data_IF_107789731108
#
_entry.id   IF_107789731108
#
_cell.length_a   1.000
_cell.length_b   1.000
_cell.length_c   1.000
_cell.angle_alpha   90.00
_cell.angle_beta   90.00
_cell.angle_gamma   90.00
#
_symmetry.space_group_name_H-M   'P 1'
#
loop_
_entity.id
_entity.type
_entity.pdbx_description
1 polymer ?
#
# COMPACT_ATOMS: atom_id res chain seq x y z
N UNK A 1 -8.52 -3.07 -30.63
CA UNK A 1 -9.19 -2.80 -29.48
C UNK A 1 -9.97 -4.20 -28.62
N UNK A 2 -11.01 -4.71 -29.39
CA UNK A 2 -11.49 -5.41 -28.16
C UNK A 2 -10.29 -6.75 -27.51
N UNK A 3 -9.32 -7.05 -28.12
CA UNK A 3 -8.26 -8.15 -27.82
C UNK A 3 -7.38 -7.46 -26.50
N UNK A 4 -7.15 -6.33 -26.54
CA UNK A 4 -6.65 -5.41 -25.56
C UNK A 4 -7.72 -5.19 -23.74
N UNK A 5 -9.13 -4.76 -24.56
CA UNK A 5 -9.96 -4.83 -23.55
C UNK A 5 -10.52 -6.18 -22.82
N UNK A 6 -10.00 -7.49 -23.63
CA UNK A 6 -10.30 -8.64 -22.73
C UNK A 6 -9.25 -8.67 -21.73
N UNK A 7 -7.75 -8.42 -22.56
CA UNK A 7 -6.77 -8.43 -21.76
C UNK A 7 -6.95 -7.52 -20.25
N UNK A 8 -7.55 -6.77 -20.40
CA UNK A 8 -7.18 -5.65 -18.98
C UNK A 8 -8.01 -6.43 -18.20
N UNK A 9 -9.47 -6.79 -18.35
CA UNK A 9 -10.32 -7.62 -17.55
C UNK A 9 -10.26 -8.67 -17.00
N UNK A 10 -9.20 -9.45 -17.41
CA UNK A 10 -8.60 -11.22 -17.17
C UNK A 10 -7.59 -10.33 -16.58
N UNK A 11 -6.79 -9.33 -16.47
CA UNK A 11 -5.81 -8.90 -15.18
C UNK A 11 -6.79 -7.86 -13.84
N UNK A 12 -7.95 -7.41 -14.15
CA UNK A 12 -8.67 -7.12 -13.27
C UNK A 12 -9.07 -8.25 -12.90
N UNK A 13 -9.61 -9.08 -13.18
CA UNK A 13 -10.30 -10.42 -12.25
C UNK A 13 -9.59 -10.96 -11.27
N UNK A 14 -8.12 -11.41 -12.40
CA UNK A 14 -7.48 -11.87 -11.54
C UNK A 14 -6.76 -11.47 -10.03
N UNK A 15 -6.27 -9.88 -10.57
CA UNK A 15 -6.10 -8.98 -8.97
C UNK A 15 -7.15 -9.27 -7.91
N UNK A 16 -8.14 -9.30 -8.35
CA UNK A 16 -9.81 -8.99 -7.89
C UNK A 16 -9.50 -10.20 -6.71
N UNK A 17 -9.76 -11.49 -7.41
CA UNK A 17 -9.70 -12.64 -6.93
C UNK A 17 -8.50 -12.85 -5.75
N UNK A 18 -7.46 -12.53 -6.07
CA UNK A 18 -6.03 -12.63 -5.55
C UNK A 18 -6.12 -11.94 -4.19
N UNK A 19 -7.02 -11.02 -4.22
CA UNK A 19 -6.55 -9.92 -3.56
C UNK A 19 -7.70 -10.34 -2.44
N UNK A 20 -9.20 -10.50 -2.74
CA UNK A 20 -9.96 -11.40 -1.91
C UNK A 20 -9.20 -12.41 -1.04
N UNK A 21 -8.71 -13.00 -1.89
CA UNK A 21 -8.36 -14.40 -1.29
C UNK A 21 -7.18 -13.84 -0.09
N UNK A 22 -6.05 -12.85 -0.44
CA UNK A 22 -4.76 -12.60 0.46
C UNK A 22 -5.41 -11.61 1.83
N UNK A 23 -6.23 -10.79 1.16
CA UNK A 23 -7.04 -9.70 2.50
C UNK A 23 -7.48 -10.87 3.48
N UNK A 24 -8.70 -11.69 2.87
CA UNK A 24 -8.91 -12.63 4.04
C UNK A 24 -7.98 -13.34 4.51
N UNK A 25 -6.84 -13.82 4.07
CA UNK A 25 -5.98 -14.42 5.13
C UNK A 25 -5.12 -13.69 5.66
N UNK A 26 -4.41 -12.49 5.60
CA UNK A 26 -4.15 -11.55 6.88
C UNK A 26 -4.90 -11.48 7.53
N UNK A 27 -6.14 -10.65 7.56
CA UNK A 27 -7.56 -11.14 8.49
C UNK A 27 -7.64 -12.24 9.41
N UNK A 28 -7.88 -13.71 8.36
CA UNK A 28 -7.89 -15.04 9.51
C UNK A 28 -6.53 -15.40 10.17
N UNK A 29 -5.37 -15.21 9.63
CA UNK A 29 -3.96 -15.27 10.35
C UNK A 29 -3.79 -14.85 11.89
N UNK A 30 -4.30 -13.35 11.69
CA UNK A 30 -4.50 -12.62 13.01
C UNK A 30 -5.49 -13.38 14.08
N UNK A 31 -6.41 -13.35 13.92
CA UNK A 31 -8.09 -14.28 14.62
C UNK A 31 -7.36 -15.87 14.61
N UNK A 32 -6.50 -16.45 14.23
CA UNK A 32 -6.29 -17.60 14.15
C UNK A 32 -5.33 -17.74 15.27
N UNK A 33 -4.02 -17.19 14.61
CA UNK A 33 -3.02 -16.44 15.95
C UNK A 33 -3.42 -16.26 17.45
N UNK A 34 -4.84 -15.13 17.39
CA UNK A 34 -5.68 -15.48 19.13
C UNK A 34 -5.50 -16.74 18.93
N UNK A 35 -6.54 -17.13 18.61
CA UNK A 35 -7.05 -18.93 19.14
C UNK A 35 -6.00 -19.70 19.56
N UNK A 36 -5.00 -19.94 19.08
CA UNK A 36 -3.75 -20.46 19.10
C UNK A 36 -2.81 -19.85 20.21
N UNK A 37 -3.47 -19.18 21.21
CA UNK A 37 -2.69 -18.22 21.62
C UNK A 37 -0.84 -17.82 21.71
N UNK A 38 -1.23 -17.42 20.66
CA UNK A 38 0.26 -16.62 19.93
C UNK A 38 -0.06 -14.74 20.69
N UNK A 39 1.02 -13.91 21.10
CA UNK A 39 0.78 -13.04 21.60
C UNK A 39 0.46 -12.17 20.55
N UNK A 40 -0.11 -10.74 20.96
CA UNK A 40 0.10 -9.09 20.00
C UNK A 40 1.15 -8.96 19.24
N UNK A 41 2.37 -9.05 20.31
CA UNK A 41 3.70 -9.07 19.82
C UNK A 41 4.18 -10.05 18.95
N UNK A 42 4.13 -11.12 18.58
CA UNK A 42 4.03 -12.41 17.57
C UNK A 42 3.35 -11.83 16.55
N UNK A 43 1.91 -11.46 16.88
CA UNK A 43 1.73 -11.23 15.15
C UNK A 43 2.22 -9.86 14.99
N UNK A 44 2.12 -8.74 15.56
CA UNK A 44 3.58 -7.55 15.04
C UNK A 44 4.55 -8.30 14.41
N UNK A 45 5.12 -9.01 15.00
CA UNK A 45 6.44 -9.27 14.39
C UNK A 45 5.96 -10.13 13.15
N UNK A 46 5.37 -10.97 13.10
CA UNK A 46 4.44 -11.88 12.00
C UNK A 46 3.64 -10.73 10.31
N UNK A 47 3.11 -9.88 11.20
CA UNK A 47 3.12 -8.44 10.29
C UNK A 47 4.57 -7.86 9.80
N UNK A 48 5.50 -7.48 10.53
CA UNK A 48 6.44 -7.11 9.60
C UNK A 48 6.94 -8.08 8.64
N UNK A 49 7.28 -9.25 8.76
CA UNK A 49 8.00 -10.31 8.64
C UNK A 49 7.06 -10.32 6.94
N UNK A 50 6.01 -10.22 6.85
CA UNK A 50 5.11 -10.13 5.57
C UNK A 50 5.99 -9.08 5.09
N UNK A 51 6.27 -7.58 5.26
CA UNK A 51 6.46 -6.58 4.89
C UNK A 51 7.93 -6.60 4.38
N UNK A 52 8.68 -7.38 5.26
CA UNK A 52 10.09 -8.11 4.90
C UNK A 52 10.16 -8.43 3.64
N UNK A 53 9.19 -9.73 3.35
CA UNK A 53 9.19 -10.41 1.87
C UNK A 53 8.94 -9.21 0.70
N UNK A 54 7.78 -8.49 1.38
CA UNK A 54 7.48 -7.37 0.22
C UNK A 54 8.89 -6.37 -0.19
N UNK A 55 9.24 -5.72 0.55
CA UNK A 55 10.49 -5.16 0.56
C UNK A 55 12.01 -6.06 0.00
N UNK A 56 12.31 -7.12 -0.30
CA UNK A 56 12.80 -8.54 -0.92
C UNK A 56 12.27 -7.99 -2.22
N UNK A 57 10.79 -8.60 -2.32
CA UNK A 57 10.08 -8.63 -3.64
C UNK A 57 10.12 -7.08 -4.33
N UNK A 58 10.38 -5.98 -3.49
CA UNK A 58 10.84 -4.94 -4.73
C UNK A 58 11.95 -4.75 -5.50
N UNK A 59 12.85 -4.96 -4.93
CA UNK A 59 14.62 -5.85 -5.38
C UNK A 59 14.55 -6.68 -6.51
N UNK A 60 14.15 -7.91 -6.37
CA UNK A 60 13.73 -9.05 -7.06
C UNK A 60 12.90 -9.40 -8.20
N UNK A 61 11.62 -8.58 -8.25
CA UNK A 61 10.81 -8.79 -8.88
C UNK A 61 11.12 -8.62 -10.15
N UNK A 62 11.59 -7.62 -10.67
CA UNK A 62 12.07 -6.72 -12.25
C UNK A 62 12.80 -7.78 -12.54
N UNK A 63 14.17 -8.56 -12.36
CA UNK A 63 14.68 -9.96 -12.81
C UNK A 63 14.28 -11.32 -12.77
N UNK A 64 12.88 -11.42 -11.90
CA UNK A 64 12.41 -12.02 -11.50
C UNK A 64 11.48 -12.16 -13.29
N UNK A 65 11.17 -11.53 -13.70
CA UNK A 65 10.11 -10.71 -14.70
C UNK A 65 10.97 -11.06 -16.04
N UNK A 66 12.44 -10.10 -16.04
CA UNK A 66 13.54 -10.62 -16.89
C UNK A 66 13.80 -12.14 -17.42
N UNK A 67 13.78 -12.70 -16.33
CA UNK A 67 14.19 -13.93 -16.94
C UNK A 67 13.46 -15.45 -17.21
N UNK A 68 11.64 -15.04 -16.47
CA UNK A 68 10.63 -16.17 -16.32
C UNK A 68 9.53 -15.00 -17.93
N UNK A 69 9.69 -13.96 -17.67
CA UNK A 69 8.51 -13.25 -18.43
C UNK A 69 7.60 -13.18 -17.39
N UNK A 70 6.30 -12.36 -18.03
CA UNK A 70 5.01 -12.06 -17.28
C UNK A 70 3.83 -13.15 -16.53
N UNK A 71 3.76 -14.01 -17.76
CA UNK A 71 2.78 -14.96 -17.27
C UNK A 71 3.57 -16.07 -16.12
N UNK A 72 4.51 -16.67 -16.39
CA UNK A 72 5.07 -17.85 -15.69
C UNK A 72 5.35 -16.86 -14.22
N UNK A 73 5.87 -15.64 -14.37
CA UNK A 73 5.88 -14.95 -12.84
C UNK A 73 4.94 -14.83 -11.79
N UNK A 74 4.05 -14.59 -12.73
CA UNK A 74 2.70 -14.82 -12.28
C UNK A 74 1.87 -16.01 -11.72
N UNK A 75 1.91 -17.03 -12.43
CA UNK A 75 1.33 -18.45 -12.17
C UNK A 75 2.24 -18.78 -10.94
N UNK A 76 3.46 -18.33 -11.02
CA UNK A 76 4.14 -19.31 -10.24
C UNK A 76 4.82 -18.59 -8.87
N UNK A 77 4.31 -17.37 -8.45
CA UNK A 77 4.13 -16.33 -7.24
C UNK A 77 2.54 -16.90 -6.66
N UNK A 78 1.80 -16.73 -7.47
CA UNK A 78 0.05 -17.07 -7.41
C UNK A 78 0.29 -18.97 -6.64
N UNK A 79 0.56 -19.69 -7.26
CA UNK A 79 0.87 -20.94 -6.77
C UNK A 79 1.38 -21.20 -5.57
N UNK A 80 2.63 -20.37 -5.03
CA UNK A 80 3.30 -20.05 -4.21
C UNK A 80 2.30 -19.69 -3.04
N UNK A 81 1.44 -18.38 -3.34
CA UNK A 81 0.25 -17.80 -2.45
C UNK A 81 -0.84 -19.05 -1.90
N UNK A 82 -0.65 -19.52 -2.90
CA UNK A 82 -2.28 -20.50 -2.81
C UNK A 82 -1.46 -22.24 -1.45
N UNK A 83 -0.44 -22.37 -1.86
CA UNK A 83 0.14 -23.21 -1.18
C UNK A 83 0.22 -22.95 0.54
N UNK A 84 1.32 -21.78 0.65
CA UNK A 84 1.39 -20.88 1.40
C UNK A 84 -0.22 -20.91 2.39
N UNK A 85 -1.15 -20.55 1.91
CA UNK A 85 -2.54 -20.24 2.52
C UNK A 85 -2.78 -22.18 3.32
N UNK A 86 -2.62 -22.79 2.11
CA UNK A 86 -2.70 -24.39 3.21
C UNK A 86 -1.73 -24.59 3.90
N UNK A 87 -0.20 -24.42 3.97
CA UNK A 87 0.46 -24.61 4.36
C UNK A 87 0.80 -24.43 6.29
N UNK A 88 -0.33 -22.83 5.87
CA UNK A 88 -0.15 -21.99 7.71
C UNK A 88 -1.32 -22.91 8.64
N UNK A 89 -2.20 -24.14 7.97
CA UNK A 89 -3.46 -25.09 8.73
C UNK A 89 -2.43 -26.15 8.83
N UNK A 90 -1.48 -26.58 7.92
CA UNK A 90 -0.88 -27.57 8.20
C UNK A 90 0.37 -27.68 9.09
N UNK A 91 1.20 -26.72 9.46
CA UNK A 91 2.20 -26.17 10.34
C UNK A 91 1.81 -25.47 11.09
N UNK A 92 1.07 -25.16 12.38
CA UNK A 92 0.71 -24.64 13.57
C UNK A 92 1.69 -24.31 14.44
N UNK A 93 2.97 -23.39 13.84
CA UNK A 93 3.85 -23.17 14.84
C UNK A 93 4.31 -21.92 14.54
N UNK A 94 5.14 -21.15 15.31
CA UNK A 94 5.32 -19.77 15.24
C UNK A 94 6.83 -19.69 14.28
N UNK A 95 7.28 -20.14 14.31
CA UNK A 95 8.56 -20.44 13.35
C UNK A 95 8.28 -20.47 11.74
N UNK A 96 7.40 -21.51 11.52
CA UNK A 96 6.88 -22.23 10.17
C UNK A 96 5.78 -20.82 9.83
N UNK A 97 5.25 -20.16 10.50
CA UNK A 97 4.36 -18.84 10.02
C UNK A 97 4.96 -18.16 9.85
N UNK A 98 6.19 -17.54 10.40
CA UNK A 98 7.33 -16.85 10.13
C UNK A 98 7.44 -16.88 8.77
N UNK A 99 7.93 -17.96 8.78
CA UNK A 99 8.81 -18.45 7.36
C UNK A 99 7.73 -18.43 6.27
N UNK A 100 6.52 -19.00 6.43
CA UNK A 100 5.55 -18.43 5.45
C UNK A 100 5.14 -17.42 5.32
N UNK A 101 5.20 -16.60 6.17
CA UNK A 101 4.49 -15.12 5.95
C UNK A 101 5.66 -13.86 4.72
N UNK A 102 6.96 -14.92 5.17
CA UNK A 102 7.94 -14.02 4.23
C UNK A 102 7.55 -14.16 2.63
N UNK A 103 7.37 -15.80 2.78
CA UNK A 103 7.08 -16.07 1.26
C UNK A 103 5.48 -15.29 0.87
N UNK A 104 4.41 -15.31 1.71
CA UNK A 104 3.80 -15.19 0.85
C UNK A 104 3.53 -13.26 0.97
N UNK A 105 4.01 -12.26 1.67
CA UNK A 105 4.43 -11.07 1.19
C UNK A 105 4.94 -11.16 0.17
N UNK A 106 6.65 -11.75 0.17
CA UNK A 106 7.56 -11.69 -1.41
C UNK A 106 6.35 -12.24 -2.49
N UNK A 107 5.67 -13.11 -2.09
CA UNK A 107 5.06 -13.61 -3.80
C UNK A 107 4.41 -12.51 -4.16
N UNK A 108 3.37 -11.98 -2.91
CA UNK A 108 2.33 -10.99 -3.23
C UNK A 108 2.69 -9.77 -4.36
N UNK A 109 3.96 -8.93 -3.70
CA UNK A 109 4.66 -7.83 -4.08
C UNK A 109 5.24 -8.21 -4.94
N UNK A 110 5.50 -9.35 -5.84
CA UNK A 110 6.10 -10.13 -7.18
C UNK A 110 4.93 -9.81 -7.97
N UNK A 111 3.75 -10.41 -7.40
CA UNK A 111 2.52 -10.27 -8.60
C UNK A 111 2.28 -8.97 -8.41
N UNK A 112 2.06 -8.44 -7.82
CA UNK A 112 1.55 -6.84 -7.77
C UNK A 112 2.57 -6.09 -8.98
N UNK A 113 4.28 -6.41 -8.97
CA UNK A 113 4.89 -5.80 -10.07
C UNK A 113 4.41 -6.51 -11.29
N UNK A 114 4.36 -7.70 -11.81
CA UNK A 114 3.47 -8.43 -12.55
C UNK A 114 2.51 -7.46 -13.35
N UNK A 115 1.17 -7.20 -12.57
CA UNK A 115 0.25 -7.03 -12.91
C UNK A 115 0.39 -5.86 -13.55
N UNK A 116 1.02 -4.74 -12.59
CA UNK A 116 1.25 -3.22 -12.97
C UNK A 116 2.28 -2.93 -13.62
N UNK A 117 3.36 -3.65 -14.10
CA UNK A 117 3.81 -3.51 -15.64
C UNK A 117 3.14 -3.99 -16.64
N UNK A 118 2.10 -5.24 -16.52
CA UNK A 118 1.58 -5.57 -17.57
C UNK A 118 0.47 -4.57 -18.03
N UNK A 119 -0.42 -4.17 -17.03
CA UNK A 119 -1.40 -2.95 -17.14
C UNK A 119 -0.48 -1.86 -18.38
N UNK A 120 0.81 -1.26 -17.57
CA UNK A 120 0.83 -0.20 -18.34
C UNK A 120 1.42 -0.48 -19.73
N UNK A 121 2.29 -1.73 -19.71
CA UNK A 121 2.81 -2.14 -21.14
C UNK A 121 1.72 -2.02 -22.01
N UNK A 122 0.42 -2.69 -21.41
CA UNK A 122 -0.61 -2.73 -22.75
C UNK A 122 -1.50 -1.40 -23.21
N UNK A 123 -1.53 -0.67 -22.15
CA UNK A 123 -2.60 0.86 -21.86
C UNK A 123 -1.83 1.84 -22.55
N UNK A 124 -2.57 2.07 -23.54
CA UNK A 124 -2.27 3.73 -24.33
C UNK A 124 -2.11 4.88 -23.47
N UNK A 125 -1.91 5.50 -23.85
CA UNK A 125 -0.83 6.54 -23.05
C UNK A 125 -2.00 7.58 -22.52
N UNK A 126 -3.07 7.60 -23.88
CA UNK A 126 -4.20 8.03 -23.56
C UNK A 126 -5.77 7.96 -22.40
N UNK A 127 -5.82 6.16 -22.02
CA UNK A 127 -6.21 5.91 -21.15
C UNK A 127 -5.34 5.11 -19.47
N UNK A 128 -4.11 5.22 -19.79
CA UNK A 128 -3.17 5.36 -18.71
C UNK A 128 -4.05 5.79 -17.21
N UNK A 129 -4.64 6.91 -17.26
CA UNK A 129 -4.74 6.76 -16.30
C UNK A 129 -6.57 6.91 -15.86
N UNK A 130 -6.71 6.42 -16.51
CA UNK A 130 -8.33 5.93 -16.15
C UNK A 130 -8.48 4.37 -16.10
N UNK A 131 -7.35 3.64 -16.47
CA UNK A 131 -7.30 2.14 -16.46
C UNK A 131 -6.53 1.96 -14.45
N UNK A 132 -5.26 2.94 -14.87
CA UNK A 132 -5.03 3.19 -13.32
C UNK A 132 -5.95 3.28 -12.26
N UNK A 133 -6.60 4.35 -12.18
CA UNK A 133 -7.91 4.23 -11.29
C UNK A 133 -9.32 3.74 -11.15
N UNK A 134 -9.87 2.59 -11.94
CA UNK A 134 -9.82 1.47 -12.05
C UNK A 134 -9.53 0.38 -11.10
N UNK A 135 -8.16 0.18 -11.72
CA UNK A 135 -7.53 -0.67 -10.59
C UNK A 135 -7.44 -0.19 -9.23
N UNK A 136 -7.08 0.83 -8.87
CA UNK A 136 -7.05 1.42 -7.39
C UNK A 136 -8.32 1.24 -6.76
N UNK A 137 -9.63 1.57 -7.63
CA UNK A 137 -10.74 1.08 -7.46
C UNK A 137 -11.15 -0.31 -6.88
N UNK A 138 -10.85 -1.10 -7.64
CA UNK A 138 -11.04 -2.64 -7.46
C UNK A 138 -9.85 -3.66 -6.16
N UNK A 139 -8.66 -2.70 -6.41
CA UNK A 139 -7.86 -2.82 -5.55
C UNK A 139 -8.68 -2.83 -3.94
N UNK A 140 -9.74 -1.27 -3.45
CA UNK A 140 -10.18 -0.99 -2.36
C UNK A 140 -11.17 -1.56 -2.81
N UNK A 141 -11.92 -2.33 -3.23
CA UNK A 141 -13.41 -3.16 -3.13
C UNK A 141 -13.12 -4.46 -2.97
N UNK A 142 -12.22 -4.82 -3.93
CA UNK A 142 -11.47 -6.38 -3.29
C UNK A 142 -10.98 -6.65 -1.55
N UNK A 143 -10.52 -5.57 -0.86
CA UNK A 143 -9.59 -5.61 0.24
C UNK A 143 -11.41 -5.64 1.25
N UNK A 144 -12.48 -4.92 0.60
CA UNK A 144 -13.18 -4.11 1.63
C UNK A 144 -14.43 -5.52 1.49
N UNK A 145 -14.35 -6.06 0.47
CA UNK A 145 -15.38 -7.21 0.16
C UNK A 145 -15.21 -8.44 0.57
N UNK A 146 -13.47 -8.92 0.91
CA UNK A 146 -12.89 -9.90 1.14
C UNK A 146 -13.32 -9.89 2.73
N UNK A 147 -13.59 -8.86 3.70
CA UNK A 147 -13.91 -8.98 5.05
C UNK A 147 -15.48 -9.71 5.13
N UNK A 148 -16.62 -9.30 4.06
CA UNK A 148 -17.57 -10.29 4.44
C UNK A 148 -17.26 -11.58 4.33
N UNK A 149 -16.54 -12.28 3.63
CA UNK A 149 -15.99 -13.36 3.54
C UNK A 149 -15.81 -13.99 5.07
N UNK A 150 -15.56 -13.50 5.90
CA UNK A 150 -15.68 -13.84 7.37
C UNK A 150 -17.25 -14.16 7.96
N UNK A 151 -18.29 -14.24 7.02
CA UNK A 151 -19.31 -14.04 7.44
C UNK A 151 -20.12 -15.75 7.34
N UNK A 152 -19.02 -16.92 6.40
CA UNK A 152 -19.44 -17.35 5.64
C UNK A 152 -19.33 -18.54 6.42
N UNK A 153 -18.13 -19.03 7.81
CA UNK A 153 -17.57 -19.77 8.86
C UNK A 153 -16.88 -19.41 9.49
N UNK A 154 -16.61 -19.70 11.04
CA UNK A 154 -16.28 -19.25 12.07
C UNK A 154 -14.75 -19.06 11.84
N UNK A 155 -13.71 -17.90 11.83
CA UNK A 155 -12.25 -17.42 11.83
C UNK A 155 -11.31 -18.41 12.18
N UNK A 156 -11.71 -19.65 13.29
CA UNK A 156 -10.89 -20.45 13.51
C UNK A 156 -11.18 -22.31 12.71
N UNK A 157 -12.18 -22.35 11.79
CA UNK A 157 -12.09 -23.09 10.89
C UNK A 157 -11.57 -23.16 9.66
N UNK A 158 -11.40 -24.57 9.36
CA UNK A 158 -10.38 -24.39 7.95
C UNK A 158 -10.96 -23.69 6.84
N UNK A 159 -12.38 -24.16 6.72
CA UNK A 159 -13.23 -23.07 5.27
C UNK A 159 -13.00 -22.08 5.06
N UNK A 160 -12.54 -21.25 5.84
CA UNK A 160 -12.19 -19.85 5.36
C UNK A 160 -10.37 -19.85 4.32
N UNK A 161 -10.01 -20.62 5.50
CA UNK A 161 -8.72 -20.85 4.73
C UNK A 161 -8.28 -21.97 3.58
N UNK A 162 -9.37 -22.46 2.93
CA UNK A 162 -9.71 -23.37 1.88
C UNK A 162 -10.51 -22.16 0.64
N UNK A 163 -11.18 -21.48 1.55
CA UNK A 163 -11.60 -20.19 0.13
C UNK A 163 -10.65 -19.52 -0.02
N UNK A 164 -9.97 -19.32 0.70
CA UNK A 164 -8.61 -18.07 0.75
C UNK A 164 -7.78 -18.45 -0.58
N UNK A 165 -7.20 -19.73 -0.18
CA UNK A 165 -6.51 -20.74 -0.91
C UNK A 165 -6.77 -20.80 -2.03
N UNK A 166 -8.81 -21.35 -2.25
CA UNK A 166 -9.26 -20.79 -4.21
C UNK A 166 -9.39 -19.79 -4.69
N UNK A 167 -9.54 -18.97 -4.03
CA UNK A 167 -9.35 -17.48 -4.63
C UNK A 167 -8.31 -17.25 -5.64
N UNK A 168 -7.34 -17.06 -4.47
CA UNK A 168 -5.88 -16.65 -4.76
C UNK A 168 -5.52 -17.84 -5.77
N UNK A 169 -5.71 -19.00 -6.25
CA UNK A 169 -5.55 -20.04 -7.13
C UNK A 169 -6.38 -19.98 -8.39
N UNK A 170 -7.37 -19.71 -8.10
CA UNK A 170 -8.43 -18.93 -9.46
C UNK A 170 -8.23 -17.94 -10.00
N UNK A 171 -7.18 -17.22 -9.26
CA UNK A 171 -6.86 -15.91 -9.94
C UNK A 171 -6.10 -16.37 -11.35
N UNK A 172 -5.31 -17.40 -11.34
CA UNK A 172 -4.42 -18.35 -12.99
C UNK A 172 -5.60 -18.36 -13.98
N UNK A 173 -6.80 -18.33 -13.64
CA UNK A 173 -7.48 -18.68 -14.69
C UNK A 173 -8.11 -17.57 -15.76
N UNK A 174 -8.31 -16.46 -15.19
CA UNK A 174 -8.11 -15.63 -16.49
C UNK A 174 -6.85 -15.14 -17.21
N UNK A 175 -5.89 -15.49 -16.52
CA UNK A 175 -4.67 -15.21 -17.32
C UNK A 175 -4.20 -16.29 -18.49
N UNK A 176 -4.31 -17.72 -17.50
CA UNK A 176 -4.12 -18.42 -18.80
C UNK A 176 -5.20 -18.91 -19.83
N UNK A 177 -6.62 -18.37 -19.38
CA UNK A 177 -7.76 -18.34 -20.65
C UNK A 177 -7.42 -17.36 -22.07
N UNK A 178 -6.52 -16.14 -21.82
CA UNK A 178 -6.44 -15.24 -22.65
C UNK A 178 -5.05 -15.52 -23.22
N UNK A 179 -5.37 -14.99 -24.34
CA UNK A 179 -3.77 -15.03 -25.32
C UNK A 179 -3.56 -13.45 -25.55
N UNK A 180 -2.75 -13.17 -24.11
CA UNK A 180 -2.35 -11.75 -23.38
C UNK A 180 -0.61 -11.92 -24.42
N UNK A 181 -0.72 -10.64 -24.99
CA UNK A 181 0.93 -10.64 -25.11
C UNK A 181 1.25 -10.15 -24.39
N UNK A 182 2.46 -10.49 -24.09
CA UNK A 182 3.17 -10.14 -22.67
C UNK A 182 4.05 -8.65 -23.02
N UNK A 183 4.03 -7.72 -22.19
CA UNK A 183 5.41 -6.65 -22.65
C UNK A 183 6.36 -6.57 -23.10
N UNK A 184 6.76 -6.28 -23.46
CA UNK A 184 8.58 -6.04 -23.60
C UNK A 184 9.17 -5.70 -22.06
N UNK A 185 9.55 -6.28 -21.29
CA UNK A 185 10.15 -5.70 -20.35
C UNK A 185 10.87 -4.68 -20.36
N UNK A 186 10.26 -3.31 -19.54
CA UNK A 186 10.89 -2.14 -19.77
C UNK A 186 12.51 -2.92 -18.76
N UNK A 187 12.91 -1.66 -19.75
CA UNK A 187 14.59 -1.08 -19.08
C UNK A 187 14.58 -0.90 -17.45
N UNK A 188 15.77 -1.36 -17.05
CA UNK A 188 16.60 -0.84 -15.96
C UNK A 188 15.64 0.02 -14.90
N UNK A 189 15.21 0.19 -14.02
CA UNK A 189 14.98 1.10 -13.30
C UNK A 189 15.59 2.11 -12.61
N UNK A 190 16.28 3.07 -13.05
CA UNK A 190 16.99 3.43 -12.27
C UNK A 190 16.97 4.06 -10.97
N UNK A 191 17.66 3.61 -9.67
CA UNK A 191 17.40 3.84 -8.35
C UNK A 191 18.13 5.17 -8.30
N UNK A 192 17.49 6.18 -7.67
CA UNK A 192 18.30 7.13 -6.68
C UNK A 192 18.55 7.65 -5.95
N UNK A 193 19.62 7.62 -5.15
CA UNK A 193 20.20 7.26 -3.82
C UNK A 193 18.83 7.78 -3.16
N UNK A 194 18.29 6.92 -1.63
CA UNK A 194 17.55 7.84 -0.52
C UNK A 194 18.61 8.54 -0.02
N UNK A 195 19.85 9.58 0.11
CA UNK A 195 20.14 10.48 0.53
C UNK A 195 20.03 11.95 -0.02
N UNK A 196 20.01 11.47 -1.84
CA UNK A 196 19.58 12.74 -2.40
C UNK A 196 18.24 12.99 -2.29
N UNK A 197 17.23 11.69 -2.57
CA UNK A 197 15.97 12.04 -2.48
C UNK A 197 15.74 12.61 -0.45
N UNK A 198 16.50 12.38 0.12
CA UNK A 198 16.16 13.45 1.22
C UNK A 198 16.50 14.68 1.23
N UNK A 199 17.37 14.91 0.67
CA UNK A 199 18.37 16.43 0.39
C UNK A 199 17.24 17.26 -0.53
N UNK A 200 16.70 16.79 -1.26
CA UNK A 200 15.46 17.34 -2.51
C UNK A 200 14.71 17.51 -1.82
N UNK A 201 13.76 16.28 -0.90
CA UNK A 201 12.20 16.47 -0.47
C UNK A 201 12.21 16.16 1.10
N UNK A 202 13.44 16.53 2.42
CA UNK A 202 12.99 15.88 2.91
C UNK A 202 11.23 15.24 4.05
N UNK A 203 10.63 16.64 3.76
CA UNK A 203 9.62 16.51 3.93
C UNK A 203 8.61 15.09 3.79
N UNK A 204 9.19 14.90 1.36
CA UNK A 204 8.47 13.43 1.57
C UNK A 204 8.52 12.48 1.52
N UNK A 205 10.40 12.36 2.12
CA UNK A 205 10.69 11.03 2.81
C UNK A 205 9.99 10.85 4.48
N UNK A 206 10.26 11.89 5.01
CA UNK A 206 9.25 11.98 6.52
C UNK A 206 7.79 11.18 6.38
N UNK A 207 7.20 12.20 5.06
CA UNK A 207 5.37 11.51 5.43
C UNK A 207 5.45 10.11 4.62
N UNK A 208 6.34 9.35 3.57
CA UNK A 208 6.23 8.15 2.92
C UNK A 208 6.63 7.39 4.30
N UNK A 209 7.56 7.70 5.45
CA UNK A 209 8.54 6.95 6.55
C UNK A 209 7.28 6.46 7.18
N UNK A 210 6.26 7.75 7.80
CA UNK A 210 4.79 7.91 8.50
C UNK A 210 3.83 7.07 8.42
N UNK A 211 3.55 7.35 6.82
CA UNK A 211 2.71 6.30 6.14
C UNK A 211 2.70 4.97 6.40
N UNK A 212 3.85 4.33 5.86
CA UNK A 212 4.35 2.91 6.26
C UNK A 212 4.50 2.70 7.89
N UNK A 213 4.93 3.43 8.82
CA UNK A 213 4.99 3.10 10.09
C UNK A 213 3.54 2.91 11.17
N UNK A 214 2.29 3.53 9.86
CA UNK A 214 1.40 4.05 10.62
C UNK A 214 0.59 2.38 9.52
N UNK A 215 0.42 2.58 8.33
CA UNK A 215 -0.32 2.26 7.19
C UNK A 215 0.16 0.30 7.41
N UNK A 216 1.38 -0.24 7.94
CA UNK A 216 2.10 -1.73 8.38
C UNK A 216 0.79 -2.09 9.15
N UNK A 217 0.84 -1.88 10.60
CA UNK A 217 0.41 -1.95 11.96
C UNK A 217 -1.33 -2.30 11.30
N UNK A 218 -1.69 -1.06 10.73
CA UNK A 218 -3.11 -0.73 10.45
C UNK A 218 -3.60 -1.91 9.79
N UNK A 219 -2.83 -2.40 8.32
CA UNK A 219 -2.87 -3.75 7.36
C UNK A 219 -3.33 -5.00 8.62
N UNK A 220 -2.28 -5.23 9.45
CA UNK A 220 -1.71 -6.35 9.91
C UNK A 220 -2.44 -7.13 11.21
N UNK A 221 -2.54 -5.26 12.21
CA UNK A 221 -3.18 -5.63 13.52
C UNK A 221 -4.33 -5.12 14.09
N UNK A 222 -4.82 -4.19 12.86
CA UNK A 222 -6.60 -3.80 13.34
C UNK A 222 -7.32 -4.96 13.66
N UNK A 223 -7.29 -6.16 12.91
CA UNK A 223 -7.84 -7.63 13.31
C UNK A 223 -8.38 -7.36 14.61
N UNK A 224 -6.68 -7.56 15.35
CA UNK A 224 -6.66 -8.28 16.43
C UNK A 224 -7.32 -6.64 17.87
N UNK A 225 -7.00 -5.81 17.11
CA UNK A 225 -7.74 -4.41 18.02
C UNK A 225 -8.98 -4.28 18.20
N UNK A 226 -9.54 -4.84 16.93
CA UNK A 226 -11.19 -5.06 16.79
C UNK A 226 -11.46 -6.40 17.62
N UNK A 227 -11.05 -7.30 17.61
CA UNK A 227 -11.22 -8.33 18.31
C UNK A 227 -11.03 -8.56 19.45
N UNK A 228 -9.98 -7.87 19.76
CA UNK A 228 -9.62 -7.85 21.68
C UNK A 228 -10.80 -6.41 22.31
N UNK A 229 -11.85 -5.21 21.33
CA UNK A 229 -12.52 -4.52 21.83
C UNK A 229 -13.92 -5.85 22.13
N UNK A 230 -13.69 -6.99 21.66
CA UNK A 230 -15.13 -7.53 21.89
C UNK A 230 -16.20 -7.78 20.95
N UNK A 231 -15.45 -6.92 19.59
CA UNK A 231 -16.32 -7.35 18.05
C UNK A 231 -16.70 -8.37 18.14
N UNK A 232 -17.92 -8.94 17.45
CA UNK A 232 -18.13 -10.19 16.99
C UNK A 232 -17.58 -10.30 15.35
N UNK A 233 -17.59 -11.29 14.56
CA UNK A 233 -16.78 -11.14 13.57
C UNK A 233 -17.46 -10.39 12.22
N UNK A 234 -19.22 -10.38 12.20
CA UNK A 234 -20.01 -9.26 11.61
C UNK A 234 -19.77 -7.86 12.07
N UNK A 235 -19.32 -7.46 12.98
CA UNK A 235 -18.77 -6.28 12.84
C UNK A 235 -17.86 -5.89 13.18
N UNK A 236 -16.61 -7.04 13.15
CA UNK A 236 -15.49 -6.53 12.68
C UNK A 236 -15.34 -6.95 11.02
N UNK A 237 -15.62 -7.62 10.57
CA UNK A 237 -16.10 -7.49 8.86
C UNK A 237 -16.82 -6.01 8.11
N UNK A 238 -17.68 -5.21 8.77
CA UNK A 238 -18.06 -3.92 9.14
C UNK A 238 -17.30 -2.98 9.23
N UNK A 239 -16.62 -2.92 10.35
CA UNK A 239 -15.11 -1.99 10.97
C UNK A 239 -14.46 -1.83 9.86
N UNK A 240 -13.52 -3.07 9.45
CA UNK A 240 -12.55 -3.12 9.01
C UNK A 240 -13.22 -2.31 7.09
N UNK A 241 -14.11 -3.00 6.50
CA UNK A 241 -14.67 -2.43 5.60
C UNK A 241 -15.10 -1.07 5.16
N UNK A 242 -15.56 -0.69 6.17
CA UNK A 242 -16.23 0.40 6.36
C UNK A 242 -15.22 1.73 6.66
N UNK A 243 -14.04 1.05 7.82
CA UNK A 243 -12.71 1.88 7.60
C UNK A 243 -12.33 2.25 6.48
N UNK A 244 -12.05 1.29 5.13
CA UNK A 244 -11.35 1.15 4.07
C UNK A 244 -11.72 2.01 3.13
N UNK A 245 -13.32 1.73 2.80
CA UNK A 245 -14.15 2.57 2.18
C UNK A 245 -14.43 4.23 2.30
N UNK A 246 -14.49 4.06 3.57
CA UNK A 246 -14.62 5.44 4.48
C UNK A 246 -13.47 6.38 3.85
N UNK A 247 -12.18 5.49 4.91
CA UNK A 247 -10.99 6.26 4.05
C UNK A 247 -10.60 6.50 2.64
N UNK A 248 -11.13 5.75 1.85
CA UNK A 248 -10.82 6.33 0.23
C UNK A 248 -11.63 7.15 0.40
N UNK A 249 -12.77 7.51 0.72
CA UNK A 249 -13.83 8.83 0.72
C UNK A 249 -12.97 10.29 1.06
N UNK A 250 -12.39 10.21 2.06
CA UNK A 250 -11.59 10.90 3.06
C UNK A 250 -10.37 11.41 2.39
N UNK A 251 -9.89 10.92 2.12
CA UNK A 251 -8.25 10.75 1.20
C UNK A 251 -8.62 11.85 -0.03
N UNK A 252 -9.62 11.46 -0.44
CA UNK A 252 -9.79 12.56 -2.01
C UNK A 252 -10.03 13.93 -1.55
N UNK A 253 -11.16 14.31 -0.44
CA UNK A 253 -10.82 15.81 -0.54
C UNK A 253 -9.67 16.78 -0.07
N UNK A 254 -8.44 15.43 0.80
CA UNK A 254 -7.32 15.73 1.52
C UNK A 254 -6.87 15.68 0.71
N UNK A 255 -6.53 15.04 -0.64
CA UNK A 255 -5.40 15.19 -1.57
C UNK A 255 -5.58 16.32 -2.33
N UNK A 256 -7.11 16.39 -2.82
CA UNK A 256 -7.33 17.90 -3.71
C UNK A 256 -7.05 18.88 -3.14
N UNK A 257 -7.26 18.87 -1.61
CA UNK A 257 -6.91 20.25 -0.90
C UNK A 257 -5.57 20.46 -0.84
N UNK A 258 -4.51 19.55 -1.07
CA UNK A 258 -2.79 19.59 -1.60
C UNK A 258 -2.46 20.09 -2.43
N UNK A 259 -3.76 20.41 -3.66
CA UNK A 259 -3.71 20.70 -5.20
C UNK A 259 -3.66 22.65 -4.62
N UNK A 260 -4.18 22.73 -3.72
CA UNK A 260 -4.20 23.97 -3.92
C UNK A 260 -3.78 24.88 -2.57
N UNK A 261 -2.82 24.32 -1.85
CA UNK A 261 -2.13 24.66 -0.46
C UNK A 261 -0.81 24.24 -0.47
N UNK A 262 0.38 24.78 -0.07
CA UNK A 262 1.56 23.98 0.12
C UNK A 262 1.52 22.59 0.57
N UNK A 263 1.77 21.77 0.28
CA UNK A 263 1.59 20.49 0.26
C UNK A 263 2.58 19.97 1.74
N UNK A 264 3.46 20.23 1.95
CA UNK A 264 4.16 20.49 3.32
C UNK A 264 3.36 21.09 4.49
N UNK A 265 2.41 21.73 4.66
CA UNK A 265 1.73 22.30 5.20
C UNK A 265 0.58 20.94 5.62
N UNK A 266 -0.32 21.04 4.55
CA UNK A 266 -1.23 19.51 4.32
C UNK A 266 -0.73 18.67 4.67
N UNK A 267 0.54 17.84 4.70
CA UNK A 267 1.04 16.51 5.31
C UNK A 267 1.19 17.00 6.96
N UNK A 268 1.42 18.44 7.44
CA UNK A 268 1.30 18.63 8.72
C UNK A 268 0.22 18.32 9.69
N UNK A 269 -1.13 19.12 8.38
CA UNK A 269 -2.54 19.27 9.11
C UNK A 269 -2.66 17.47 9.08
N UNK A 270 -2.60 16.75 8.00
CA UNK A 270 -3.13 15.62 8.63
C UNK A 270 -2.13 14.76 9.41
N UNK A 271 -1.09 14.98 9.93
CA UNK A 271 -0.15 14.37 11.05
C UNK A 271 -1.30 14.74 12.15
N UNK A 272 -1.57 16.31 12.43
CA UNK A 272 -2.20 16.89 13.55
C UNK A 272 -3.33 16.46 13.83
N UNK A 273 -4.26 16.27 12.80
CA UNK A 273 -5.70 15.87 13.00
C UNK A 273 -5.56 14.28 12.85
N UNK A 274 -4.65 13.72 12.14
CA UNK A 274 -4.33 12.07 12.81
C UNK A 274 -4.17 12.32 13.91
N UNK A 275 -3.40 12.87 14.97
CA UNK A 275 -2.99 12.44 16.44
C UNK A 275 -4.15 12.74 17.08
N UNK A 276 -5.10 14.01 17.17
CA UNK A 276 -6.46 14.20 17.39
C UNK A 276 -7.46 12.77 16.99
N UNK A 277 -7.48 12.42 16.52
CA UNK A 277 -8.15 11.52 15.99
C UNK A 277 -7.37 9.99 16.43
N UNK A 278 -6.28 9.51 16.62
CA UNK A 278 -6.06 8.44 17.21
C UNK A 278 -6.24 8.94 19.18
N UNK A 279 -6.01 9.99 19.29
CA UNK A 279 -5.92 10.06 20.77
C UNK A 279 -7.74 10.42 21.43
N UNK A 280 -9.01 10.46 20.38
CA UNK A 280 -9.70 10.16 20.26
C UNK A 280 -10.23 8.34 20.64
N UNK A 281 -9.45 7.97 19.85
CA UNK A 281 -9.86 6.53 19.55
C UNK A 281 -9.28 5.87 20.87
N UNK A 282 -8.14 5.95 21.51
CA UNK A 282 -7.58 5.83 22.58
C UNK A 282 -8.51 5.96 23.51
N UNK A 283 -9.32 7.21 23.88
CA UNK A 283 -10.15 7.35 24.72
C UNK A 283 -11.36 6.55 24.68
N UNK A 284 -12.09 6.68 23.51
CA UNK A 284 -13.10 5.56 23.11
C UNK A 284 -13.06 4.45 23.36
N UNK A 285 -11.39 3.58 23.04
CA UNK A 285 -11.27 1.92 23.61
C UNK A 285 -11.28 2.08 24.87
N UNK A 286 -10.88 2.66 25.91
CA UNK A 286 -10.54 2.88 27.12
C UNK A 286 -11.79 2.99 27.71
N UNK A 287 -12.53 4.09 27.74
CA UNK A 287 -13.40 4.22 28.34
C UNK A 287 -15.44 4.22 27.74
N UNK A 288 -15.24 3.72 26.66
CA UNK A 288 -16.46 3.91 25.81
C UNK A 288 -16.38 2.84 24.53
N UNK A 289 -15.93 1.69 24.72
CA UNK A 289 -15.94 0.34 24.16
C UNK A 289 -16.91 0.28 23.89
N UNK A 290 -18.43 0.20 24.55
CA UNK A 290 -19.16 0.37 23.81
C UNK A 290 -19.76 1.40 22.72
N UNK A 291 -19.31 2.12 22.36
CA UNK A 291 -19.98 2.84 21.29
C UNK A 291 -18.66 2.68 20.24
N UNK A 292 -19.16 1.45 19.40
CA UNK A 292 -18.58 0.92 18.33
C UNK A 292 -18.96 1.49 17.18
N UNK A 293 -19.90 2.20 17.16
CA UNK A 293 -20.45 2.83 15.71
C UNK A 293 -19.62 4.17 15.63
N UNK A 294 -18.99 4.75 16.75
CA UNK A 294 -18.04 6.55 16.66
C UNK A 294 -16.62 5.41 17.04
N UNK A 295 -15.95 4.41 17.15
CA UNK A 295 -14.63 3.89 17.28
C UNK A 295 -14.43 3.41 15.13
N UNK A 296 -15.51 2.80 14.77
CA UNK A 296 -15.94 2.82 13.10
C UNK A 296 -15.35 4.29 12.28
N UNK A 297 -16.01 5.06 12.84
CA UNK A 297 -16.02 6.28 12.54
C UNK A 297 -14.76 6.77 12.65
N UNK A 298 -14.17 7.15 13.29
CA UNK A 298 -13.08 7.49 14.03
C UNK A 298 -11.80 6.75 13.02
N UNK A 299 -11.69 5.55 13.17
CA UNK A 299 -11.42 4.69 12.29
C UNK A 299 -11.01 4.56 10.68
N UNK A 300 -12.51 4.72 10.27
CA UNK A 300 -12.78 5.66 9.14
C UNK A 300 -11.77 6.83 8.59
N UNK A 301 -11.73 7.97 9.48
CA UNK A 301 -11.39 9.28 9.19
C UNK A 301 -10.16 9.22 9.65
N UNK A 302 -9.30 8.27 10.56
CA UNK A 302 -7.86 7.95 10.53
C UNK A 302 -7.10 7.31 9.35
N UNK A 303 -8.12 6.41 8.99
CA UNK A 303 -7.52 5.79 7.62
C UNK A 303 -7.36 6.60 6.19
N UNK A 304 -8.21 7.52 6.59
CA UNK A 304 -8.52 8.31 5.43
C UNK A 304 -7.18 9.09 5.43
N UNK A 305 -7.24 10.20 6.29
CA UNK A 305 -5.62 11.17 6.68
C UNK A 305 -4.51 10.51 6.23
N UNK A 306 -4.24 9.16 6.97
CA UNK A 306 -2.93 8.36 6.96
C UNK A 306 -2.88 7.81 5.11
N UNK A 307 -4.02 7.79 4.50
CA UNK A 307 -3.97 7.21 3.02
C UNK A 307 -3.65 8.10 2.00
N UNK A 308 -4.07 9.09 2.33
CA UNK A 308 -3.66 10.69 1.71
C UNK A 308 -2.11 11.28 2.16
N UNK A 309 -1.64 10.79 3.07
CA UNK A 309 0.10 11.19 3.20
C UNK A 309 1.20 10.58 1.93
N UNK A 310 0.97 9.34 1.80
CA UNK A 310 1.87 8.86 0.82
C UNK A 310 1.94 9.57 -0.89
N UNK A 311 0.54 9.51 -1.10
CA UNK A 311 0.23 10.38 -2.52
C UNK A 311 0.94 11.73 -2.45
N UNK A 312 0.47 12.44 -1.75
CA UNK A 312 1.14 13.85 -1.16
C UNK A 312 2.48 14.10 -1.33
N UNK A 313 3.01 13.27 -0.81
CA UNK A 313 4.45 13.55 -0.21
C UNK A 313 5.14 12.70 -1.84
N UNK A 314 4.43 12.09 -2.46
CA UNK A 314 5.26 11.65 -3.84
C UNK A 314 4.92 12.89 -4.77
N UNK A 315 3.84 13.58 -4.56
CA UNK A 315 3.60 14.71 -5.39
C UNK A 315 4.50 15.89 -4.97
N UNK A 316 5.06 15.96 -3.71
CA UNK A 316 5.85 16.94 -3.01
C UNK A 316 7.18 16.43 -3.64
N UNK A 317 7.34 15.18 -3.89
CA UNK A 317 8.52 14.90 -3.97
C UNK A 317 9.26 15.50 -6.16
N UNK A 318 7.74 14.70 -6.50
CA UNK A 318 7.76 15.32 -7.97
C UNK A 318 7.97 17.09 -8.63
N UNK A 319 7.63 17.62 -7.66
CA UNK A 319 7.45 19.14 -7.75
C UNK A 319 9.08 19.79 -7.80
N UNK A 320 9.87 18.42 -7.08
CA UNK A 320 11.52 19.24 -6.87
C UNK A 320 12.62 18.33 -7.37
N UNK A 321 12.08 17.12 -7.71
CA UNK A 321 13.08 17.04 -8.89
C UNK A 321 12.89 17.04 -10.07
N UNK A 322 13.68 16.77 -11.60
CA UNK A 322 13.72 16.53 -12.59
C UNK A 322 13.16 15.43 -13.05
N UNK A 323 12.45 15.46 -14.62
CA UNK A 323 11.60 14.51 -14.87
C UNK A 323 12.28 13.45 -15.20
N UNK A 324 13.51 13.45 -15.71
CA UNK A 324 14.32 12.26 -15.39
C UNK A 324 14.49 11.46 -14.60
N UNK A 325 14.50 11.96 -13.37
CA UNK A 325 14.60 11.28 -12.33
C UNK A 325 12.99 10.72 -11.88
N UNK A 326 12.21 11.27 -11.87
CA UNK A 326 10.91 10.59 -11.48
C UNK A 326 10.75 9.28 -10.72
N UNK A 327 10.80 8.43 -11.76
CA UNK A 327 10.51 6.86 -11.85
C UNK A 327 11.58 6.74 -10.38
N UNK A 328 13.01 7.25 -10.90
CA UNK A 328 14.16 6.17 -9.31
C UNK A 328 13.66 7.16 -8.29
N UNK A 329 13.13 8.63 -7.97
CA UNK A 329 12.61 8.96 -6.87
C UNK A 329 11.87 8.23 -6.60
N UNK A 330 10.46 8.25 -6.99
CA UNK A 330 9.49 7.84 -6.44
C UNK A 330 9.88 6.49 -6.00
N UNK A 331 10.57 5.57 -6.23
CA UNK A 331 10.65 4.27 -6.01
C UNK A 331 11.77 3.94 -4.75
N UNK A 332 12.58 5.01 -4.81
CA UNK A 332 13.11 5.52 -3.43
C UNK A 332 11.92 5.62 -2.27
N UNK A 333 11.03 6.86 -2.40
CA UNK A 333 9.74 6.78 -1.42
C UNK A 333 9.28 5.40 -1.05
N UNK A 334 8.52 4.87 -2.18
CA UNK A 334 8.29 3.09 -2.19
C UNK A 334 9.04 2.61 -1.44
N UNK A 335 10.49 2.15 -0.93
CA UNK A 335 11.53 1.71 -0.34
C UNK A 335 11.54 2.44 1.57
N UNK A 336 11.11 3.48 1.05
CA UNK A 336 11.18 4.24 2.33
C UNK A 336 9.86 3.62 3.43
N UNK A 337 8.66 3.45 2.60
CA UNK A 337 7.29 3.44 2.99
C UNK A 337 7.62 1.87 3.04
N UNK A 338 8.26 0.78 2.63
CA UNK A 338 8.17 -0.43 2.64
C UNK A 338 9.11 -0.33 3.83
N UNK A 339 10.16 -0.12 4.41
CA UNK A 339 10.65 0.24 5.18
C UNK A 339 10.16 0.65 6.88
N UNK A 340 9.18 1.49 6.74
CA UNK A 340 8.16 1.90 7.67
C UNK A 340 7.01 0.61 7.52
N UNK A 341 6.78 0.28 7.09
CA UNK A 341 5.53 -0.41 6.46
C UNK A 341 6.50 -1.92 7.40
N UNK A 342 7.56 -2.20 7.46
CA UNK A 342 8.19 -3.63 8.03
C UNK A 342 8.49 -3.47 9.75
N UNK A 343 8.95 -2.52 9.70
CA UNK A 343 9.39 -1.51 11.19
C UNK A 343 7.79 -1.34 12.04
N UNK A 344 7.12 -0.96 11.48
CA UNK A 344 6.01 -0.31 12.57
C UNK A 344 4.94 -1.03 13.04
N UNK A 345 4.84 -2.66 12.71
CA UNK A 345 4.37 -3.25 13.05
C UNK A 345 5.39 -4.14 14.35
N UNK A 346 6.11 -4.46 14.42
CA UNK A 346 7.01 -5.13 15.15
C UNK A 346 6.55 -4.13 16.40
N UNK A 347 7.03 -2.31 16.18
CA UNK A 347 7.00 -1.70 17.29
C UNK A 347 5.48 -1.35 18.13
N UNK A 348 4.42 -1.57 17.30
CA UNK A 348 3.25 -1.42 17.43
C UNK A 348 2.65 -3.36 18.61
N UNK A 349 2.62 -4.08 17.76
CA UNK A 349 2.94 -5.71 18.95
C UNK A 349 3.67 -5.37 19.82
N UNK A 350 5.34 -4.92 19.77
CA UNK A 350 5.38 -5.27 21.46
C UNK A 350 4.72 -3.93 22.22
N UNK A 351 4.10 -2.81 21.74
CA UNK A 351 2.77 -1.99 22.48
C UNK A 351 1.78 -2.59 23.03
N UNK A 352 1.37 -3.29 22.17
CA UNK A 352 0.52 -4.42 22.72
C UNK A 352 0.56 -4.85 24.10
N UNK A 353 1.81 -5.63 24.21
CA UNK A 353 2.11 -6.36 25.22
C UNK A 353 1.93 -5.71 26.53
N UNK A 354 2.38 -4.41 26.72
CA UNK A 354 1.94 -3.61 27.72
C UNK A 354 0.93 -2.74 28.38
N UNK A 355 0.06 -2.22 27.24
CA UNK A 355 -0.90 -1.20 26.97
C UNK A 355 -1.98 -1.82 26.58
N UNK A 356 -2.04 -3.27 26.34
CA UNK A 356 -3.63 -3.65 26.13
C UNK A 356 -4.43 -3.27 24.97
N UNK A 357 -6.12 -3.87 25.16
CA UNK A 357 -6.69 -2.83 23.62
C UNK A 357 -6.52 -1.72 22.89
N UNK A 358 -6.13 -0.55 23.85
CA UNK A 358 -5.70 0.72 23.20
C UNK A 358 -4.17 1.31 23.02
N UNK A 359 -3.76 -0.21 23.09
CA UNK A 359 -2.26 0.10 22.40
C UNK A 359 -1.98 0.38 21.18
N UNK A 360 -3.39 0.10 19.87
CA UNK A 360 -2.75 0.39 18.56
C UNK A 360 -3.27 1.50 18.47
N UNK A 361 -3.76 2.44 18.63
CA UNK A 361 -4.06 3.69 18.71
C UNK A 361 -3.41 4.35 19.28
N UNK A 362 -2.76 3.99 20.45
CA UNK A 362 -2.05 5.01 21.40
C UNK A 362 -0.59 5.04 20.27
N UNK A 363 0.21 3.63 19.90
CA UNK A 363 0.98 3.81 19.22
C UNK A 363 1.08 5.07 17.37
N UNK A 364 -0.18 4.71 17.24
CA UNK A 364 -0.50 6.04 16.30
C UNK A 364 -0.55 7.53 16.50
N UNK A 365 -1.05 7.42 17.83
CA UNK A 365 -0.97 8.62 18.27
C UNK A 365 0.43 9.16 18.39
N UNK A 366 1.95 8.63 18.95
CA UNK A 366 3.16 8.71 19.74
C UNK A 366 3.60 9.12 18.14
N UNK A 367 3.35 8.01 16.82
CA UNK A 367 4.25 8.51 15.92
C UNK A 367 4.01 9.46 15.53
N UNK A 368 2.64 9.77 15.17
CA UNK A 368 2.13 11.44 14.41
C UNK A 368 2.70 12.60 15.62
N UNK A 369 2.97 12.52 16.72
CA UNK A 369 3.32 13.90 18.17
C UNK A 369 4.26 13.18 17.61
N UNK A 370 5.25 12.49 17.38
CA UNK A 370 7.05 12.55 17.33
C UNK A 370 6.98 13.58 15.99
N UNK A 371 6.82 12.79 14.75
CA UNK A 371 7.22 13.17 13.64
C UNK A 371 6.21 14.60 12.97
N UNK A 372 5.41 15.23 13.75
CA UNK A 372 4.64 15.98 13.43
C UNK A 372 5.62 17.37 13.97
N UNK A 373 6.41 16.96 15.40
CA UNK A 373 7.39 17.74 15.95
C UNK A 373 8.70 18.12 14.49
N UNK A 374 8.94 16.64 14.14
CA UNK A 374 10.31 16.67 13.28
C UNK A 374 9.58 17.71 11.79
N UNK A 375 8.45 16.95 11.46
CA UNK A 375 8.20 18.30 10.31
C UNK A 375 8.12 19.82 10.70
N UNK A 376 7.93 20.42 11.41
CA UNK A 376 7.66 21.54 12.53
C UNK A 376 9.14 22.09 12.32
N UNK A 377 10.28 21.78 12.76
CA UNK A 377 11.54 21.69 12.73
C UNK A 377 11.51 21.60 11.13
N UNK A 378 11.38 20.62 10.56
CA UNK A 378 12.26 20.55 9.30
C UNK A 378 11.25 21.92 8.41
N UNK A 379 9.93 22.26 8.64
CA UNK A 379 9.51 23.63 7.88
C UNK A 379 10.48 24.68 8.42
N UNK A 380 10.80 24.90 9.59
CA UNK A 380 11.64 26.28 10.13
C UNK A 380 12.77 26.56 9.96
N UNK A 381 13.27 24.94 8.99
CA UNK A 381 14.55 25.55 8.77
C UNK A 381 14.72 25.24 7.12
N UNK A 382 13.35 24.67 6.51
CA UNK A 382 13.46 24.98 5.41
C UNK A 382 12.89 26.35 5.02
N UNK A 383 14.31 27.32 4.39
CA UNK A 383 13.91 28.21 3.73
C UNK A 383 12.50 28.59 2.93
N UNK A 384 11.57 29.05 2.72
CA UNK A 384 10.23 29.20 1.84
C UNK A 384 11.37 29.17 0.39
N UNK A 385 11.09 28.04 -0.42
CA UNK A 385 12.04 27.97 -2.02
C UNK A 385 10.38 28.09 -2.91
N UNK A 386 10.61 29.74 -3.45
CA UNK A 386 9.01 29.67 -3.66
C UNK A 386 8.89 28.68 -5.00
N UNK A 387 7.68 28.36 -4.31
CA UNK A 387 7.14 27.27 -5.48
C UNK A 387 7.20 27.84 -7.46
N UNK A 388 7.80 27.91 -8.06
CA UNK A 388 7.49 28.09 -9.12
C UNK A 388 5.85 28.25 -10.00
N UNK A 389 5.28 29.17 -10.22
CA UNK A 389 4.19 29.60 -10.47
C UNK A 389 3.63 28.22 -11.38
N UNK A 390 4.65 27.83 -11.88
CA UNK A 390 3.88 26.65 -13.26
C UNK A 390 4.05 25.16 -12.67
N UNK A 391 3.47 24.85 -11.04
CA UNK A 391 3.21 23.88 -10.94
C UNK A 391 2.06 23.24 -10.94
N UNK A 392 2.20 22.43 -12.26
CA UNK A 392 0.56 21.72 -12.59
C UNK A 392 0.04 20.34 -12.45
N UNK A 393 1.16 19.50 -11.45
CA UNK A 393 1.14 18.48 -10.46
C UNK A 393 0.33 18.21 -9.65
N UNK A 394 -0.79 17.31 -10.34
CA UNK A 394 -1.99 17.55 -9.23
C UNK A 394 -2.23 15.82 -8.42
N UNK A 395 -2.67 15.82 -7.40
CA UNK A 395 -3.18 15.15 -6.75
C UNK A 395 -3.67 13.70 -7.43
N UNK A 396 -3.13 12.09 -7.09
CA UNK A 396 -4.03 11.19 -7.40
C UNK A 396 -3.65 10.18 -6.42
N UNK A 397 -4.98 9.58 -6.31
CA UNK A 397 -4.87 8.31 -5.53
C UNK A 397 -4.06 7.29 -5.94
N UNK A 398 -3.16 6.76 -4.73
CA UNK A 398 -2.00 5.51 -5.80
C UNK A 398 -2.05 4.83 -4.66
N UNK A 399 -1.85 3.04 -5.25
CA UNK A 399 -1.92 1.89 -4.60
C UNK A 399 -0.32 1.99 -4.62
N UNK A 400 -0.17 1.21 -3.35
CA UNK A 400 1.61 1.49 -2.71
C UNK A 400 2.17 -0.23 -3.03
N UNK A 401 2.01 -0.64 -4.17
CA UNK A 401 2.34 -1.86 -4.49
C UNK A 401 3.73 -2.01 -5.53
N UNK A 402 3.55 -1.45 -6.23
CA UNK A 402 5.12 -1.57 -6.90
C UNK A 402 5.79 0.08 -7.21
N UNK A 403 6.98 0.24 -8.10
CA UNK A 403 7.18 1.11 -8.40
C UNK A 403 6.75 1.64 -9.92
N UNK A 404 5.82 0.39 -10.54
CA UNK A 404 5.59 0.63 -11.90
C UNK A 404 4.04 1.67 -11.80
N UNK A 405 3.77 2.12 -10.38
CA UNK A 405 2.77 2.49 -10.08
C UNK A 405 2.85 4.12 -10.91
N UNK A 406 3.63 4.90 -10.62
CA UNK A 406 4.19 5.96 -11.02
C UNK A 406 3.96 6.24 -12.79
N UNK A 407 4.62 5.45 -13.35
CA UNK A 407 4.31 5.33 -15.13
C UNK A 407 2.81 5.68 -15.51
N UNK A 408 1.89 4.88 -14.54
CA UNK A 408 0.31 5.05 -14.93
C UNK A 408 0.06 6.50 -14.14
N UNK A 409 0.58 7.67 -13.58
CA UNK A 409 0.42 8.54 -13.29
C UNK A 409 -0.47 9.91 -14.05
N UNK A 410 -1.17 10.55 -13.88
CA UNK A 410 -1.71 11.40 -15.08
C UNK A 410 -0.63 12.69 -15.39
N UNK A 411 0.07 12.75 -15.08
CA UNK A 411 0.90 13.70 -15.30
C UNK A 411 2.30 12.87 -16.01
N UNK A 412 2.65 12.37 -15.63
CA UNK A 412 3.54 11.02 -16.58
C UNK A 412 3.55 11.18 -17.76
N UNK A 413 2.13 11.70 -18.42
CA UNK A 413 2.04 11.67 -19.78
C UNK A 413 2.05 12.72 -20.75
N UNK A 414 2.51 13.74 -20.11
CA UNK A 414 3.17 15.04 -20.65
C UNK A 414 4.95 15.07 -20.73
N UNK A 415 5.12 14.09 -20.13
CA UNK A 415 6.93 14.05 -20.52
C UNK A 415 7.35 12.75 -21.28
N UNK A 416 6.32 11.70 -21.80
CA UNK A 416 6.15 10.94 -22.94
C UNK A 416 5.91 11.85 -24.29
N UNK A 417 5.16 12.70 -24.59
CA UNK A 417 4.66 13.78 -25.61
C UNK A 417 5.51 14.52 -26.04
N UNK A 418 6.91 14.87 -25.66
CA UNK A 418 7.66 15.55 -26.59
C UNK A 418 8.64 14.98 -27.47
N UNK A 419 7.71 15.38 -28.64
CA UNK A 419 8.52 15.03 -30.31
C UNK A 419 9.90 14.91 -29.92
N UNK A 420 10.73 13.78 -30.42
CA UNK A 420 11.93 13.07 -30.91
C UNK A 420 12.83 14.97 -31.89
N UNK A 421 11.79 15.75 -32.46
CA UNK A 421 12.62 16.91 -32.78
C UNK A 421 12.82 17.73 -31.73
N UNK A 422 12.15 18.04 -30.56
CA UNK A 422 12.75 19.17 -29.70
C UNK A 422 14.16 18.34 -28.48
N UNK A 423 13.96 17.25 -28.76
CA UNK A 423 15.35 16.52 -27.97
C UNK A 423 16.66 16.32 -28.85
N UNK A 424 16.37 16.82 -30.08
CA UNK A 424 17.61 17.07 -31.09
C UNK A 424 18.08 18.00 -30.69
N UNK A 425 16.93 19.07 -30.93
CA UNK A 425 17.40 20.67 -30.46
C UNK A 425 18.57 20.67 -29.01
N UNK A 426 17.68 20.38 -28.04
CA UNK A 426 18.25 20.37 -26.85
C UNK A 426 19.33 20.27 -26.70
N UNK A 427 19.69 19.11 -27.88
CA UNK A 427 21.11 18.57 -27.35
C UNK A 427 22.33 19.14 -28.23
N UNK A 428 21.69 20.17 -28.96
CA UNK A 428 22.67 20.91 -30.17
C UNK A 428 22.93 21.89 -28.79
N UNK A 429 22.26 22.70 -28.18
CA UNK A 429 22.95 23.87 -27.48
C UNK A 429 23.71 23.59 -26.21
N UNK A 430 23.82 22.13 -25.62
CA UNK A 430 24.50 21.79 -24.82
C UNK A 430 25.85 21.41 -25.66
N UNK A 431 26.29 21.22 -26.89
CA UNK A 431 27.04 21.62 -27.46
C UNK A 431 28.33 22.46 -27.85
N UNK A 432 27.55 23.80 -27.77
CA UNK A 432 28.19 24.74 -28.10
C UNK A 432 28.69 25.62 -27.15
N UNK A 433 27.49 25.32 -26.03
CA UNK A 433 28.79 26.22 -24.25
C UNK A 433 29.38 25.11 -23.78
#
# INVERSE_FOLDING_TARGET
MRSILVSILALFLAIFLLLLGNSLLTTLLVLRGVSEGFSGQFLGILTSVYFLGAFVATLLASNMIKRMGHIRCFTFCTALLGCSVLAYVLFVSPVAWLFIRFFTGFGMFVVYTVVESWLNGQTQDTYRSRVFSIYTLINLIAVAASQQLLLVDNATSYTLFIIASFLITAAVMPISWTRLQQPHVAVDMPSMSILKVFDAAPVAVTGCLVSGLIMGPFWGLTPLFVSELGYTNQELAAFISLSILGGALIQYPVGRWSDYMDRRRVILFTFVLGALVALSMVICAKYFSDQRGLITVLSAIFCGLVLAVYPISVVHLVDRINKDHLVAGSSSLLMIYGLGSFIGPAIAGFALKYMGVSALPAYYLFVLVIFSFILIVQLIRSRIVEIPEDHESRYAAMVRTSPNVLPMHPESEEVLDIPEERRSEDNADQKVS
#
